data_IF_403602085648
#
_entry.id   IF_403602085648
#
_cell.length_a   1.000
_cell.length_b   1.000
_cell.length_c   1.000
_cell.angle_alpha   90.00
_cell.angle_beta   90.00
_cell.angle_gamma   90.00
#
_symmetry.space_group_name_H-M   'P 1'
#
loop_
_entity.id
_entity.type
_entity.pdbx_description
1 polymer ?
#
# COMPACT_ATOMS: atom_id res chain seq x y z
N UNK A 1 45.27 -46.66 16.66
CA UNK A 1 45.23 -45.67 15.35
C UNK A 1 44.07 -45.18 15.46
N UNK A 2 43.41 -43.18 15.71
CA UNK A 2 42.68 -42.81 15.81
C UNK A 2 41.82 -42.82 14.09
N UNK A 3 40.30 -43.12 14.86
CA UNK A 3 39.53 -43.38 13.35
C UNK A 3 38.49 -41.78 13.80
N UNK A 4 39.23 -40.36 13.51
CA UNK A 4 38.43 -39.02 13.19
C UNK A 4 36.94 -39.22 12.60
N UNK A 5 35.70 -39.65 13.09
CA UNK A 5 34.60 -39.59 12.43
C UNK A 5 34.14 -37.60 11.84
N UNK A 6 34.79 -37.39 11.01
CA UNK A 6 34.05 -35.97 10.25
C UNK A 6 32.74 -35.96 10.88
N UNK A 7 31.95 -35.61 11.11
CA UNK A 7 30.80 -34.87 11.34
C UNK A 7 30.16 -33.40 10.18
N UNK A 8 29.93 -33.66 9.54
CA UNK A 8 29.91 -32.89 8.36
C UNK A 8 28.32 -31.71 8.72
N UNK A 9 28.54 -31.07 9.71
CA UNK A 9 27.25 -30.15 10.04
C UNK A 9 26.69 -29.74 8.66
N UNK A 10 25.60 -30.18 8.36
CA UNK A 10 24.78 -29.18 7.24
C UNK A 10 23.71 -28.32 7.49
N UNK A 11 24.15 -27.46 7.89
CA UNK A 11 23.26 -26.07 8.40
C UNK A 11 22.80 -25.87 6.99
N UNK A 12 21.12 -25.94 7.25
CA UNK A 12 20.07 -25.93 6.95
C UNK A 12 19.14 -24.24 6.92
N UNK A 13 20.28 -23.62 5.35
CA UNK A 13 19.84 -22.13 6.07
C UNK A 13 17.80 -21.55 5.51
N UNK A 14 17.28 -21.84 6.02
CA UNK A 14 15.81 -21.24 5.84
C UNK A 14 15.57 -20.03 5.39
N UNK A 15 15.51 -19.97 4.38
CA UNK A 15 15.37 -18.80 3.63
C UNK A 15 14.19 -17.95 3.78
N UNK A 16 13.73 -17.30 4.58
CA UNK A 16 12.34 -16.98 4.87
C UNK A 16 11.85 -15.71 3.89
N UNK A 17 10.98 -16.33 3.22
CA UNK A 17 10.66 -15.90 1.89
C UNK A 17 9.58 -15.22 2.28
N UNK A 18 9.51 -13.59 2.69
CA UNK A 18 8.20 -12.74 2.65
C UNK A 18 8.12 -12.99 2.22
N UNK A 19 6.40 -13.16 1.95
CA UNK A 19 5.14 -13.33 0.79
C UNK A 19 4.83 -11.91 0.54
N UNK A 20 4.44 -11.18 -0.72
CA UNK A 20 3.80 -10.17 -0.45
C UNK A 20 2.71 -10.70 -0.96
N UNK A 21 1.81 -9.65 0.30
CA UNK A 21 0.14 -9.36 -0.21
C UNK A 21 -0.40 -8.37 -1.40
N UNK A 22 -0.89 -9.29 -2.03
CA UNK A 22 -2.13 -8.32 -2.71
C UNK A 22 -3.27 -8.16 -2.59
N UNK A 23 -4.09 -6.65 -2.52
CA UNK A 23 -5.37 -6.90 -2.05
C UNK A 23 -5.89 -6.37 -3.31
N UNK A 24 -7.11 -6.45 -3.78
CA UNK A 24 -7.94 -5.42 -4.86
C UNK A 24 -8.77 -4.86 -3.68
N UNK A 25 -9.02 -3.05 -4.43
CA UNK A 25 -10.13 -2.48 -4.22
C UNK A 25 -11.58 -2.57 -4.62
N UNK A 26 -12.46 -2.79 -3.46
CA UNK A 26 -13.56 -2.49 -4.39
C UNK A 26 -13.86 -1.46 -5.41
N UNK A 27 -14.64 -1.43 -6.36
CA UNK A 27 -14.82 -0.68 -7.52
C UNK A 27 -15.40 0.64 -6.70
N UNK A 28 -15.16 1.91 -7.40
CA UNK A 28 -15.40 3.07 -6.87
C UNK A 28 -17.10 3.79 -7.40
N UNK A 29 -17.67 4.28 -6.86
CA UNK A 29 -18.67 4.79 -7.49
C UNK A 29 -17.59 6.20 -8.05
N UNK A 30 -16.98 7.09 -7.57
CA UNK A 30 -16.64 8.31 -8.56
C UNK A 30 -15.77 7.79 -9.30
N UNK A 31 -15.43 7.04 -9.48
CA UNK A 31 -13.80 6.47 -10.27
C UNK A 31 -13.86 4.74 -10.57
N UNK A 32 -15.19 4.85 -11.48
CA UNK A 32 -15.62 3.62 -12.17
C UNK A 32 -14.62 2.13 -12.98
N UNK A 33 -14.23 3.33 -13.74
CA UNK A 33 -13.19 2.81 -14.44
C UNK A 33 -11.46 2.60 -13.69
N UNK A 34 -11.53 2.61 -12.39
CA UNK A 34 -10.06 2.54 -11.91
C UNK A 34 -10.02 1.25 -11.68
N UNK A 35 -8.70 0.87 -11.68
CA UNK A 35 -8.67 -0.51 -11.45
C UNK A 35 -7.50 -0.16 -10.02
N UNK A 36 -7.57 -1.00 -9.06
CA UNK A 36 -6.59 -0.16 -7.85
C UNK A 36 -6.05 -1.56 -6.82
N UNK A 37 -4.92 -1.34 -6.85
CA UNK A 37 -4.55 -2.40 -5.82
C UNK A 37 -3.83 -2.16 -5.31
N UNK A 38 -3.22 -2.45 -3.53
CA UNK A 38 -2.54 -2.94 -2.61
C UNK A 38 -1.73 -3.98 -2.61
N UNK A 39 0.08 -3.74 -2.81
CA UNK A 39 0.89 -4.69 -2.38
C UNK A 39 1.79 -4.22 -0.48
N UNK A 40 1.17 -5.18 0.06
CA UNK A 40 2.39 -5.32 1.19
C UNK A 40 2.97 -6.14 1.54
N UNK A 41 4.44 -5.97 1.47
CA UNK A 41 5.47 -6.77 2.21
C UNK A 41 5.67 -6.60 3.62
N UNK A 42 6.23 -7.19 4.53
CA UNK A 42 6.95 -6.84 5.74
C UNK A 42 8.32 -6.99 4.86
N UNK A 43 9.25 -6.21 5.08
CA UNK A 43 10.56 -6.02 5.27
C UNK A 43 11.27 -7.12 6.54
N UNK A 44 12.68 -6.92 6.55
CA UNK A 44 13.72 -7.90 7.67
C UNK A 44 13.54 -7.03 8.54
N UNK A 45 13.35 -5.42 8.63
CA UNK A 45 13.08 -4.81 9.73
C UNK A 45 12.24 -4.68 10.14
N UNK A 46 10.84 -5.32 9.79
CA UNK A 46 9.83 -5.40 10.46
C UNK A 46 8.79 -4.22 9.91
N UNK A 47 9.27 -3.55 8.63
CA UNK A 47 8.73 -2.20 8.17
C UNK A 47 7.60 -2.82 7.17
N UNK A 48 6.61 -2.67 7.16
CA UNK A 48 5.82 -3.05 6.07
C UNK A 48 5.88 -1.61 4.75
N UNK A 49 6.24 -2.44 3.65
CA UNK A 49 6.42 -2.20 2.52
C UNK A 49 5.61 -1.68 1.59
N UNK A 50 4.44 -0.64 1.25
CA UNK A 50 3.17 -1.04 0.62
C UNK A 50 3.72 0.03 -0.67
N UNK A 51 3.03 -0.67 -1.39
CA UNK A 51 2.73 -0.44 -3.09
C UNK A 51 1.42 -0.34 -3.43
N UNK A 52 1.08 0.89 -4.03
CA UNK A 52 -0.45 1.12 -4.25
C UNK A 52 -0.30 1.39 -5.83
N UNK A 53 -1.40 0.77 -6.63
CA UNK A 53 -1.12 1.05 -8.34
C UNK A 53 -2.79 1.34 -8.52
N UNK A 54 -2.71 2.12 -8.95
CA UNK A 54 -4.37 2.73 -9.75
C UNK A 54 -4.23 2.51 -11.32
N UNK A 55 -4.94 1.56 -12.00
CA UNK A 55 -4.55 2.12 -13.73
C UNK A 55 -6.47 3.49 -13.60
N UNK A 56 -6.08 3.17 -15.30
CA UNK A 56 -7.18 3.92 -15.31
C UNK A 56 -8.00 5.06 -14.51
N UNK A 57 -6.99 5.27 -13.64
CA UNK A 57 -7.67 6.57 -12.37
C UNK A 57 -8.31 8.15 -13.79
N UNK A 58 -8.82 8.25 -13.28
CA UNK A 58 -9.69 9.84 -14.12
C UNK A 58 -8.66 11.10 -13.06
N UNK A 59 -8.29 11.72 -13.87
CA UNK A 59 -7.70 13.04 -13.79
C UNK A 59 -8.46 14.14 -12.43
N UNK A 60 -7.44 13.83 -11.09
CA UNK A 60 -8.46 14.95 -9.96
C UNK A 60 -9.23 15.74 -10.13
N UNK A 61 -8.86 16.51 -11.27
CA UNK A 61 -9.19 18.04 -12.04
C UNK A 61 -10.97 17.70 -12.88
N UNK A 62 -10.55 16.57 -13.46
CA UNK A 62 -12.07 16.19 -14.00
C UNK A 62 -13.37 15.47 -13.36
N UNK A 63 -13.09 15.58 -11.65
CA UNK A 63 -13.76 14.76 -10.57
C UNK A 63 -14.86 16.10 -10.88
N UNK A 64 -16.21 15.44 -10.05
CA UNK A 64 -17.07 17.03 -9.50
C UNK A 64 -17.15 16.59 -7.76
N UNK A 65 -16.77 17.55 -6.95
CA UNK A 65 -15.80 18.53 -7.06
C UNK A 65 -14.39 18.38 -7.76
N UNK A 66 -13.87 19.28 -8.87
CA UNK A 66 -12.55 19.23 -9.19
C UNK A 66 -10.98 19.07 -7.64
N UNK A 67 -10.12 18.26 -7.89
CA UNK A 67 -9.35 17.88 -6.59
C UNK A 67 -8.04 17.95 -7.51
N UNK A 68 -6.76 18.11 -6.51
CA UNK A 68 -6.13 18.49 -7.06
C UNK A 68 -4.96 17.01 -6.78
N UNK A 69 -5.10 16.40 -6.13
CA UNK A 69 -4.83 15.13 -6.11
C UNK A 69 -5.12 13.88 -5.36
N UNK A 70 -4.88 12.76 -5.47
CA UNK A 70 -5.71 11.48 -4.67
C UNK A 70 -4.59 10.71 -3.72
N UNK A 71 -5.10 11.51 -2.55
CA UNK A 71 -4.01 11.48 -1.34
C UNK A 71 -4.63 9.47 -0.65
N UNK A 72 -3.66 9.14 -0.22
CA UNK A 72 -3.49 7.76 0.39
C UNK A 72 -3.46 7.81 1.71
N UNK A 73 -4.36 6.87 2.57
CA UNK A 73 -4.42 7.12 3.76
C UNK A 73 -4.40 5.49 4.64
N UNK A 74 -3.52 4.99 5.41
CA UNK A 74 -3.76 4.14 5.78
C UNK A 74 -4.59 4.18 7.43
N UNK A 75 -4.68 3.11 8.24
CA UNK A 75 -5.44 3.13 9.18
C UNK A 75 -4.53 1.89 9.83
N UNK A 76 -3.80 2.68 11.61
CA UNK A 76 -3.05 1.39 12.02
C UNK A 76 -3.90 0.75 13.24
N UNK A 77 -3.06 -0.38 13.79
CA UNK A 77 -4.38 -1.23 14.31
C UNK A 77 -4.69 -0.30 15.69
N UNK A 78 -4.02 0.98 16.08
CA UNK A 78 -4.38 1.71 17.11
C UNK A 78 -5.86 2.64 16.62
N UNK A 79 -6.15 2.54 15.64
CA UNK A 79 -7.09 3.17 14.89
C UNK A 79 -6.71 4.49 14.52
N UNK A 80 -5.23 4.49 14.19
CA UNK A 80 -5.10 5.69 13.97
C UNK A 80 -4.96 6.08 12.48
N UNK A 81 -5.27 7.52 11.62
CA UNK A 81 -5.20 7.37 10.88
C UNK A 81 -4.13 8.47 10.02
N UNK A 82 -3.43 7.67 8.91
CA UNK A 82 -2.40 8.49 8.53
C UNK A 82 -1.92 8.81 7.14
N UNK A 83 -1.74 10.21 6.84
CA UNK A 83 -1.02 10.39 5.48
C UNK A 83 0.05 9.29 5.14
N UNK A 84 0.04 8.32 3.72
CA UNK A 84 1.01 7.88 3.76
C UNK A 84 1.46 8.20 2.09
N UNK A 85 1.32 9.57 1.07
CA UNK A 85 1.38 10.26 0.57
C UNK A 85 0.56 9.72 -0.68
N UNK A 86 0.94 10.21 -1.87
CA UNK A 86 -0.12 11.00 -2.72
C UNK A 86 -0.02 9.57 -3.80
N UNK A 87 -1.14 9.50 -4.98
CA UNK A 87 -0.91 8.53 -6.08
C UNK A 87 -0.37 10.04 -7.01
N UNK A 88 1.18 8.88 -7.37
CA UNK A 88 2.00 9.95 -8.78
C UNK A 88 1.42 9.10 -9.85
N UNK A 89 1.20 10.51 -11.28
CA UNK A 89 0.85 9.43 -12.33
C UNK A 89 2.45 9.47 -13.38
N UNK A 90 2.53 8.18 -13.67
CA UNK A 90 3.55 7.59 -14.14
C UNK A 90 3.98 7.34 -15.64
N UNK A 91 2.81 7.81 -16.20
CA UNK A 91 2.62 7.11 -17.77
C UNK A 91 1.12 7.81 -18.03
N UNK A 92 -0.18 8.68 -17.77
CA UNK A 92 -1.10 8.86 -17.84
C UNK A 92 -1.85 7.81 -17.56
N UNK A 93 -1.94 6.67 -17.47
CA UNK A 93 -2.35 5.12 -17.74
C UNK A 93 -2.02 4.20 -16.64
N UNK A 94 -1.51 4.58 -15.66
CA UNK A 94 -0.96 4.59 -14.51
C UNK A 94 -0.28 5.47 -13.24
N UNK A 95 -0.91 5.37 -12.11
CA UNK A 95 -1.07 6.04 -10.76
C UNK A 95 0.16 4.98 -9.89
N UNK A 96 1.04 5.34 -9.51
CA UNK A 96 1.35 4.73 -8.18
C UNK A 96 2.00 5.42 -6.78
N UNK A 97 2.04 5.13 -5.89
CA UNK A 97 2.44 5.43 -4.55
C UNK A 97 3.63 3.57 -4.20
N UNK A 98 4.24 4.43 -3.79
CA UNK A 98 5.23 3.63 -2.73
C UNK A 98 6.11 3.72 -1.40
N UNK A 99 5.88 3.50 -0.47
CA UNK A 99 6.27 4.05 0.81
C UNK A 99 6.30 2.91 2.02
N UNK A 100 7.18 3.04 3.14
CA UNK A 100 7.04 2.26 4.21
C UNK A 100 6.71 3.12 5.53
N UNK A 101 6.14 1.98 6.17
CA UNK A 101 5.91 2.26 7.76
C UNK A 101 6.17 1.53 8.38
N UNK A 102 6.72 1.81 9.88
CA UNK A 102 6.96 0.62 11.06
C UNK A 102 5.50 0.59 11.65
N UNK A 103 3.98 1.08 11.36
CA UNK A 103 3.02 0.94 11.97
C UNK A 103 1.86 -0.51 11.08
N UNK A 104 2.04 -1.33 12.06
CA UNK A 104 0.71 -2.47 11.09
C UNK A 104 -0.56 -1.34 10.44
N UNK A 105 -0.64 -2.26 9.28
CA UNK A 105 -1.34 -1.53 9.03
C UNK A 105 -2.87 -2.45 8.34
N UNK A 106 -4.43 -2.16 9.23
CA UNK A 106 -5.56 -2.48 8.87
C UNK A 106 -6.06 -2.46 8.04
N UNK A 107 -5.99 -0.96 7.26
CA UNK A 107 -6.87 -0.37 6.47
C UNK A 107 -6.09 0.66 5.41
N UNK A 108 -6.32 0.27 4.31
CA UNK A 108 -6.32 1.49 3.33
C UNK A 108 -7.27 1.95 2.41
N UNK A 109 -7.43 3.36 2.11
CA UNK A 109 -8.46 4.06 1.50
C UNK A 109 -7.21 5.60 0.49
N UNK A 110 -8.64 5.81 0.10
CA UNK A 110 -7.82 6.65 -0.68
C UNK A 110 -9.38 8.03 -1.05
N UNK A 111 -8.26 9.66 -0.88
CA UNK A 111 -9.38 10.23 -0.62
C UNK A 111 -8.92 11.53 -2.32
N UNK A 112 -10.01 12.20 -2.53
CA UNK A 112 -9.70 13.55 -3.30
C UNK A 112 -9.46 14.45 -2.58
N UNK A 113 -8.51 15.38 -2.67
CA UNK A 113 -7.63 16.30 -1.94
C UNK A 113 -7.06 17.35 -2.60
N UNK A 114 -7.42 18.40 -1.76
CA UNK A 114 -6.85 19.87 -2.18
C UNK A 114 -5.29 19.77 -2.39
N UNK A 115 -4.94 19.00 -1.13
CA UNK A 115 -3.39 19.50 -0.79
C UNK A 115 -2.96 17.88 -0.30
N UNK A 116 -1.63 17.43 -1.14
CA UNK A 116 -1.01 16.16 -0.89
C UNK A 116 -0.34 15.37 0.57
N UNK A 117 -0.12 16.84 1.66
CA UNK A 117 0.25 16.77 2.94
C UNK A 117 -0.67 17.20 3.88
N UNK A 118 -1.85 16.79 3.54
CA UNK A 118 -3.06 17.27 4.59
C UNK A 118 -2.87 16.11 5.79
N UNK A 119 -3.28 16.52 7.13
CA UNK A 119 -2.62 15.92 8.03
C UNK A 119 -3.90 14.84 8.50
N UNK A 120 -5.42 15.18 8.04
CA UNK A 120 -6.50 14.53 8.09
C UNK A 120 -7.25 14.44 6.86
N UNK A 121 -8.04 13.79 6.21
CA UNK A 121 -8.41 13.58 4.90
C UNK A 121 -10.23 14.53 4.90
N UNK A 122 -10.49 15.56 3.81
CA UNK A 122 -11.26 16.32 3.85
C UNK A 122 -11.73 15.59 2.73
N UNK A 123 -11.60 15.23 1.77
CA UNK A 123 -12.15 14.92 0.56
C UNK A 123 -12.84 13.59 0.32
N UNK A 124 -13.43 13.62 -1.16
CA UNK A 124 -14.26 12.60 -1.06
C UNK A 124 -13.38 10.80 -1.05
N UNK A 125 -13.67 9.91 -0.14
CA UNK A 125 -13.23 8.40 -0.41
C UNK A 125 -13.50 8.01 -1.44
N UNK A 126 -12.83 7.49 -2.08
CA UNK A 126 -12.91 6.89 -3.84
C UNK A 126 -13.34 5.32 -3.37
N UNK A 127 -12.26 4.67 -2.47
CA UNK A 127 -12.55 3.42 -2.43
C UNK A 127 -11.29 3.13 -0.73
N UNK A 128 -11.91 1.66 0.04
CA UNK A 128 -10.95 1.56 0.56
C UNK A 128 -10.85 -0.02 0.62
N UNK A 129 -9.91 -0.53 1.47
CA UNK A 129 -9.93 -2.16 1.56
C UNK A 129 -9.70 -2.62 3.08
N UNK A 130 -9.57 -3.58 3.80
CA UNK A 130 -9.31 -3.95 4.96
C UNK A 130 -8.97 -4.97 4.77
N UNK A 131 -7.24 -5.05 5.30
CA UNK A 131 -6.44 -6.78 5.83
C UNK A 131 -6.59 -7.58 7.43
N UNK A 132 -7.45 -6.82 7.60
CA UNK A 132 -7.89 -7.53 9.55
C UNK A 132 -8.92 -8.86 7.90
N UNK A 133 -8.28 -10.39 8.96
CA UNK A 133 -8.72 -11.61 8.67
C UNK A 133 -8.87 -12.10 9.76
#
# INVERSE_FOLDING_TARGET
MKTGKNVLFITLIFILTSCATTTKFPTSSIVPAAEIVAKMKQDKNKNYAIEIIAKNLASPDRLSPPKNNYSVWMVTEKNETKNIGQLINKNAKKAVLKTTTPFKVVEIFITTEDQGDASYPTGNEISRVSFNK
#
